data_IF_302915018563
#
_entry.id   IF_302915018563
#
_cell.length_a   1.000
_cell.length_b   1.000
_cell.length_c   1.000
_cell.angle_alpha   90.00
_cell.angle_beta   90.00
_cell.angle_gamma   90.00
#
_symmetry.space_group_name_H-M   'P 1'
#
loop_
_entity.id
_entity.type
_entity.pdbx_description
1 polymer ?
#
# COMPACT_ATOMS: atom_id res chain seq x y z
N UNK A 1 -9.09 6.27 10.73
CA UNK A 1 -7.93 5.54 11.24
C UNK A 1 -6.72 4.70 10.85
N UNK A 2 -5.68 5.43 10.50
CA UNK A 2 -4.52 4.89 9.67
C UNK A 2 -3.62 3.54 9.93
N UNK A 3 -4.13 2.78 9.05
CA UNK A 3 -3.33 1.28 9.35
C UNK A 3 -1.61 1.25 8.95
N UNK A 4 -0.78 1.13 9.95
CA UNK A 4 0.51 0.54 9.51
C UNK A 4 1.04 -0.60 9.46
N UNK A 5 1.81 -0.89 8.64
CA UNK A 5 1.92 -2.54 8.27
C UNK A 5 4.10 -1.82 7.86
N UNK A 6 4.58 -3.04 8.21
CA UNK A 6 6.12 -3.00 7.89
C UNK A 6 5.91 -4.22 6.92
N UNK A 7 6.94 -4.38 5.81
CA UNK A 7 7.26 -5.61 5.22
C UNK A 7 8.31 -5.71 4.51
N UNK A 8 9.10 -6.51 4.56
CA UNK A 8 10.74 -6.55 4.29
C UNK A 8 11.25 -7.67 3.35
N UNK A 9 12.29 -8.03 2.64
CA UNK A 9 12.69 -9.24 1.84
C UNK A 9 13.79 -9.57 2.49
N UNK A 10 14.06 -10.59 2.37
CA UNK A 10 15.38 -11.50 2.92
C UNK A 10 16.73 -10.39 3.31
N UNK A 11 16.61 -9.79 1.82
CA UNK A 11 17.98 -8.78 1.94
C UNK A 11 17.45 -7.49 1.48
N UNK A 12 16.90 -6.97 2.03
CA UNK A 12 15.74 -5.69 1.91
C UNK A 12 15.61 -4.94 3.31
N UNK A 13 15.44 -3.44 3.38
CA UNK A 13 15.03 -2.68 4.28
C UNK A 13 14.11 -3.22 4.60
N UNK A 14 13.09 -2.77 5.95
CA UNK A 14 11.90 -3.08 5.95
C UNK A 14 10.92 -1.76 5.54
N UNK A 15 9.87 -1.57 4.58
CA UNK A 15 9.57 -0.30 4.52
C UNK A 15 7.81 -0.41 4.73
N UNK A 16 7.50 0.79 4.89
CA UNK A 16 6.38 0.98 5.65
C UNK A 16 5.34 1.19 4.66
N UNK A 17 4.20 0.64 4.64
CA UNK A 17 2.86 0.77 4.38
C UNK A 17 1.64 1.20 4.86
N UNK A 18 1.43 2.48 4.60
CA UNK A 18 -0.21 2.84 5.17
C UNK A 18 -1.17 2.92 4.69
N UNK A 19 -2.11 2.40 5.30
CA UNK A 19 -3.54 2.30 4.85
C UNK A 19 -4.40 3.50 5.10
N UNK A 20 -5.20 3.59 4.72
CA UNK A 20 -7.08 4.25 5.05
C UNK A 20 -7.68 3.50 5.24
N UNK A 21 -8.07 2.94 6.88
CA UNK A 21 -9.63 2.41 7.18
C UNK A 21 -10.59 2.83 6.38
N UNK A 22 -11.14 3.87 6.24
CA UNK A 22 -11.89 4.67 5.14
C UNK A 22 -11.88 5.51 4.00
N UNK A 23 -12.39 5.88 3.01
CA UNK A 23 -12.37 6.94 1.86
C UNK A 23 -11.67 8.59 2.90
N UNK A 24 -12.35 8.90 3.99
CA UNK A 24 -11.53 10.11 4.52
C UNK A 24 -10.34 10.19 5.03
N UNK A 25 -9.85 8.72 5.70
CA UNK A 25 -8.38 8.74 5.68
C UNK A 25 -7.28 8.54 4.46
N UNK A 26 -8.05 7.69 3.46
CA UNK A 26 -7.26 7.86 2.21
C UNK A 26 -7.21 8.80 1.42
N UNK A 27 -8.36 9.83 1.60
CA UNK A 27 -8.66 11.23 0.95
C UNK A 27 -7.41 12.20 1.43
N UNK A 28 -6.66 12.12 3.08
CA UNK A 28 -6.01 12.89 3.66
C UNK A 28 -4.82 12.26 3.32
N UNK A 29 -3.88 10.83 3.46
CA UNK A 29 -3.16 10.36 3.30
C UNK A 29 -3.22 10.58 1.34
N UNK A 30 -3.52 10.68 0.35
CA UNK A 30 -3.67 11.68 -0.85
C UNK A 30 -2.83 12.73 -0.68
N UNK A 31 -3.67 13.57 0.14
CA UNK A 31 -3.25 14.94 0.32
C UNK A 31 -2.17 15.28 1.28
N UNK A 32 -1.40 14.48 2.03
CA UNK A 32 -0.30 14.79 2.43
C UNK A 32 0.80 13.85 2.16
N UNK A 33 0.52 12.99 1.55
CA UNK A 33 1.29 11.58 0.36
C UNK A 33 2.79 12.48 -0.05
N UNK A 34 4.17 11.89 -0.15
CA UNK A 34 4.83 12.43 -0.46
C UNK A 34 5.32 11.82 -1.82
N UNK A 35 6.41 12.34 -2.19
CA UNK A 35 6.60 12.01 -4.07
C UNK A 35 6.85 10.77 -4.11
N UNK A 36 8.50 10.24 -3.01
CA UNK A 36 8.10 9.11 -2.66
C UNK A 36 7.31 7.80 -2.55
N UNK A 37 5.93 8.63 -2.17
CA UNK A 37 4.84 7.33 -1.58
C UNK A 37 4.22 6.64 -2.90
N UNK A 38 4.44 5.27 -3.12
CA UNK A 38 3.74 4.13 -4.47
C UNK A 38 2.35 4.29 -3.96
N UNK A 39 1.49 4.61 -4.62
CA UNK A 39 0.24 4.42 -4.31
C UNK A 39 -0.36 2.86 -5.19
N UNK A 40 -1.10 2.00 -4.27
CA UNK A 40 -1.59 1.32 -5.03
C UNK A 40 -3.70 1.31 -4.78
N UNK A 41 -4.31 0.73 -5.74
CA UNK A 41 -5.54 0.43 -5.81
C UNK A 41 -5.87 -0.97 -6.57
N UNK A 42 -7.24 -1.26 -6.62
CA UNK A 42 -7.55 -2.32 -7.32
C UNK A 42 -8.15 -1.61 -8.80
N UNK A 43 -8.04 -1.87 -9.93
CA UNK A 43 -9.03 -1.02 -10.81
C UNK A 43 -10.68 -1.07 -10.98
N UNK A 44 -11.18 -0.24 -11.03
CA UNK A 44 -12.40 0.00 -11.34
C UNK A 44 -13.12 -0.63 -10.03
N UNK A 45 -12.25 -0.78 -8.72
CA UNK A 45 -13.56 -1.63 -7.69
C UNK A 45 -12.85 -0.21 -6.40
N UNK A 46 -14.18 -0.64 -5.59
CA UNK A 46 -14.08 0.33 -4.47
C UNK A 46 -13.33 -0.82 -3.34
N UNK A 47 -12.02 -0.16 -3.33
CA UNK A 47 -10.78 -0.70 -2.38
C UNK A 47 -10.63 0.13 -1.35
N UNK A 48 -9.80 -0.47 -0.39
CA UNK A 48 -8.61 0.56 0.19
C UNK A 48 -7.61 1.17 -0.72
N UNK A 49 -7.39 1.98 -0.49
CA UNK A 49 -5.88 2.80 -0.68
C UNK A 49 -4.84 1.90 0.09
N UNK A 50 -3.75 1.69 -0.73
CA UNK A 50 -2.54 1.56 0.18
C UNK A 50 -1.39 2.42 -0.62
N UNK A 51 -0.57 2.74 0.83
CA UNK A 51 0.81 3.98 0.56
C UNK A 51 1.98 3.32 0.83
N UNK A 52 2.95 2.59 0.03
CA UNK A 52 4.40 1.91 0.41
C UNK A 52 5.23 3.35 0.29
N UNK A 53 5.88 3.45 1.60
CA UNK A 53 6.85 4.82 1.16
C UNK A 53 7.99 3.72 1.02
N UNK A 54 8.74 4.90 -0.25
CA UNK A 54 10.24 4.46 -0.39
C UNK A 54 11.38 4.76 0.35
N UNK A 55 12.66 3.96 0.23
CA UNK A 55 13.40 4.57 0.98
C UNK A 55 14.18 5.63 0.56
N UNK A 56 14.58 6.75 0.85
CA UNK A 56 15.33 7.35 0.31
C UNK A 56 16.38 7.81 -0.95
N UNK A 57 15.90 7.89 -2.06
CA UNK A 57 17.01 7.65 -3.35
C UNK A 57 16.82 6.23 -4.02
N UNK A 58 15.68 5.41 -3.53
CA UNK A 58 15.03 4.36 -4.38
C UNK A 58 14.30 5.06 -5.53
N UNK A 59 14.65 3.90 -6.27
CA UNK A 59 13.42 4.01 -7.25
C UNK A 59 11.95 2.95 -7.46
N UNK A 60 11.12 2.99 -8.10
CA UNK A 60 10.06 2.07 -8.17
C UNK A 60 10.53 0.64 -8.44
N UNK A 61 11.37 0.51 -9.12
CA UNK A 61 12.30 -0.61 -9.84
C UNK A 61 12.86 -1.04 -8.69
N UNK A 62 13.41 -0.78 -7.67
CA UNK A 62 14.34 -1.04 -6.60
C UNK A 62 13.46 -1.66 -5.71
N UNK A 63 12.07 -1.64 -5.54
CA UNK A 63 10.97 -2.82 -4.89
C UNK A 63 11.06 -4.16 -4.77
N UNK A 64 11.60 -4.60 -3.80
CA UNK A 64 11.27 -6.32 -3.89
C UNK A 64 9.97 -6.76 -4.16
N UNK A 65 9.65 -7.90 -5.36
CA UNK A 65 8.86 -8.32 -5.68
C UNK A 65 7.68 -8.58 -4.43
N UNK A 66 8.56 -9.35 -3.58
CA UNK A 66 7.36 -10.07 -2.42
C UNK A 66 6.88 -8.66 -1.67
N UNK A 67 7.85 -7.45 -1.56
CA UNK A 67 6.79 -5.94 -0.67
C UNK A 67 5.63 -5.75 -1.62
N UNK A 68 5.69 -5.61 -3.07
CA UNK A 68 5.31 -5.00 -4.23
C UNK A 68 3.67 -6.38 -4.31
N UNK A 69 3.85 -7.76 -3.83
CA UNK A 69 3.09 -8.84 -3.69
C UNK A 69 2.11 -8.35 -1.92
N UNK A 70 3.02 -8.20 -1.31
CA UNK A 70 1.90 -7.49 0.08
C UNK A 70 1.26 -6.52 -0.07
N UNK A 71 1.28 -5.02 -0.38
CA UNK A 71 0.91 -4.34 -1.37
C UNK A 71 -0.56 -4.52 -1.60
N UNK A 72 -0.33 -5.58 -2.70
CA UNK A 72 -1.01 -5.73 -3.85
C UNK A 72 -2.21 -6.92 -3.10
N UNK A 73 -1.81 -7.64 -1.80
CA UNK A 73 -2.55 -8.07 -1.26
C UNK A 73 -3.26 -7.52 -0.46
N UNK A 74 -3.02 -7.12 0.16
CA UNK A 74 -3.85 -5.66 1.21
C UNK A 74 -4.85 -5.16 0.20
N UNK A 75 -4.30 -5.10 -0.82
CA UNK A 75 -5.46 -3.92 -1.64
C UNK A 75 -6.59 -4.64 -1.79
N UNK A 76 -6.47 -6.43 -2.04
CA UNK A 76 -7.24 -7.21 -2.82
C UNK A 76 -8.39 -7.40 -1.48
N UNK A 77 -7.80 -7.91 -0.39
CA UNK A 77 -8.29 -8.18 1.07
C UNK A 77 -9.09 -7.12 1.57
N UNK A 78 -8.79 -5.72 1.72
CA UNK A 78 -9.51 -4.42 2.01
C UNK A 78 -10.42 -4.27 0.16
N UNK A 79 -10.70 -4.94 -0.43
CA UNK A 79 -11.94 -4.97 -1.56
C UNK A 79 -13.33 -5.16 -1.34
N UNK A 80 -14.00 -4.29 -1.64
CA UNK A 80 -15.66 -5.26 -1.72
C UNK A 80 -15.67 -6.36 -2.61
N UNK A 81 -15.07 -6.75 -3.54
CA UNK A 81 -15.10 -7.83 -4.11
C UNK A 81 -13.97 -8.95 -4.03
N UNK A 82 -13.20 -8.64 -3.44
CA UNK A 82 -11.75 -9.22 -2.74
C UNK A 82 -12.19 -9.90 -1.81
N UNK A 83 -12.63 -9.39 -0.87
CA UNK A 83 -12.65 -10.21 0.76
C UNK A 83 -14.03 -11.07 0.71
N UNK A 84 -14.66 -11.57 -0.54
CA UNK A 84 -15.20 -12.80 -0.92
C UNK A 84 -14.13 -14.15 -0.03
N UNK A 85 -14.47 -14.40 1.41
CA UNK A 85 -13.69 -15.71 1.56
C UNK A 85 -14.66 -16.62 0.75
N UNK A 86 -13.83 -17.89 0.04
CA UNK A 86 -14.16 -18.92 -0.68
C UNK A 86 -14.17 -19.93 0.22
#
# INVERSE_FOLDING_TARGET
MVFYFTSSSVNSSAYTIYMGKDKYENEDLIKYGWPEDIWFHVDKLSSAHVYLRLHKGENIEDIPKEVLMDCAHLVKANSIQGATHH
#
